data_IF_754421066289
#
_entry.id   IF_754421066289
#
_cell.length_a   1.000
_cell.length_b   1.000
_cell.length_c   1.000
_cell.angle_alpha   90.00
_cell.angle_beta   90.00
_cell.angle_gamma   90.00
#
_symmetry.space_group_name_H-M   'P 1'
#
loop_
_entity.id
_entity.type
_entity.pdbx_description
1 polymer ?
#
# COMPACT_ATOMS: atom_id res chain seq x y z
N UNK A 1 24.52 40.43 42.91
CA UNK A 1 23.22 40.27 42.10
C UNK A 1 23.31 40.53 40.71
N UNK A 2 23.85 41.41 40.30
CA UNK A 2 24.10 41.86 38.42
C UNK A 2 24.58 40.36 37.68
N UNK A 3 25.46 39.30 38.55
CA UNK A 3 26.06 38.07 37.92
C UNK A 3 24.87 37.04 37.61
N UNK A 4 24.17 36.88 38.67
CA UNK A 4 23.11 35.69 38.49
C UNK A 4 21.61 36.17 37.66
N UNK A 5 21.61 37.43 37.29
CA UNK A 5 20.38 37.66 36.63
C UNK A 5 21.34 37.85 35.02
N UNK A 6 22.53 37.97 34.34
CA UNK A 6 22.97 37.60 33.02
C UNK A 6 22.70 36.25 33.27
N UNK A 7 23.24 35.53 33.93
CA UNK A 7 23.16 33.81 33.91
C UNK A 7 21.54 32.99 33.74
N UNK A 8 20.81 33.88 34.02
CA UNK A 8 19.36 33.33 33.77
C UNK A 8 18.81 33.72 32.99
N UNK A 9 19.43 35.52 32.32
CA UNK A 9 18.69 35.39 31.13
C UNK A 9 19.59 35.02 29.93
N UNK A 10 20.85 34.29 30.21
CA UNK A 10 21.40 33.50 28.98
C UNK A 10 20.86 31.69 28.72
N UNK A 11 20.21 31.67 29.83
CA UNK A 11 19.39 30.37 29.63
C UNK A 11 18.39 30.05 29.47
N UNK A 12 17.45 31.44 29.70
CA UNK A 12 16.52 31.53 28.82
C UNK A 12 16.23 31.68 26.97
N UNK A 13 17.48 32.20 26.96
CA UNK A 13 17.98 32.32 25.55
C UNK A 13 18.04 31.32 24.71
N UNK A 14 18.76 30.36 25.74
CA UNK A 14 19.15 29.00 25.14
C UNK A 14 18.05 28.40 24.85
N UNK A 15 17.22 28.34 26.02
CA UNK A 15 15.80 27.57 25.79
C UNK A 15 14.97 27.72 24.71
N UNK A 16 15.04 28.72 24.70
CA UNK A 16 13.70 29.58 23.57
C UNK A 16 14.26 29.23 22.30
N UNK A 17 15.93 29.19 22.13
CA UNK A 17 16.51 28.95 20.87
C UNK A 17 16.10 27.44 20.26
N UNK A 18 15.77 26.34 21.04
CA UNK A 18 15.46 25.11 21.36
C UNK A 18 13.77 24.93 20.99
N UNK A 19 12.87 25.56 20.60
CA UNK A 19 12.11 25.76 20.21
C UNK A 19 11.69 26.27 19.20
N UNK A 20 12.68 26.63 18.62
CA UNK A 20 12.37 26.79 16.67
C UNK A 20 12.89 25.80 16.22
N UNK A 21 13.25 24.55 16.73
CA UNK A 21 12.88 23.16 15.86
C UNK A 21 12.28 23.73 14.37
N UNK A 22 12.49 23.85 12.80
CA UNK A 22 11.79 24.15 11.78
C UNK A 22 11.19 22.70 11.93
N UNK A 23 9.56 22.89 11.74
CA UNK A 23 9.33 22.00 11.23
C UNK A 23 9.31 22.43 9.53
N UNK A 24 9.69 21.90 8.90
CA UNK A 24 10.06 21.73 7.64
C UNK A 24 8.79 21.66 7.12
N UNK A 25 7.22 22.22 6.70
CA UNK A 25 6.28 21.62 6.17
C UNK A 25 6.92 21.47 4.39
N UNK A 26 6.96 20.38 4.11
CA UNK A 26 6.92 20.03 2.87
C UNK A 26 5.66 21.03 2.18
N UNK A 27 6.09 21.80 1.20
CA UNK A 27 4.84 22.65 0.80
C UNK A 27 3.97 21.52 -0.70
N UNK A 28 3.01 20.85 0.02
CA UNK A 28 2.34 20.27 -0.61
C UNK A 28 1.42 21.06 -1.63
N UNK A 29 1.50 20.77 -3.06
CA UNK A 29 0.81 21.50 -3.88
C UNK A 29 0.18 20.18 -5.04
N UNK A 30 -1.06 20.07 -4.41
CA UNK A 30 -1.36 18.64 -5.33
C UNK A 30 -2.14 19.24 -6.30
N UNK A 31 -2.25 20.52 -6.99
CA UNK A 31 -2.81 21.29 -8.16
C UNK A 31 -1.56 21.04 -9.12
N UNK A 32 -0.44 20.65 -8.65
CA UNK A 32 1.01 20.45 -9.72
C UNK A 32 1.68 19.26 -10.08
N UNK A 33 0.94 18.40 -9.45
CA UNK A 33 1.44 17.00 -9.52
C UNK A 33 1.00 16.06 -11.25
N UNK A 34 2.01 15.76 -12.00
CA UNK A 34 1.45 15.32 -12.88
C UNK A 34 0.37 13.70 -12.57
N UNK A 35 -0.28 13.69 -13.50
CA UNK A 35 -1.14 11.97 -12.73
C UNK A 35 -0.29 10.96 -13.24
N UNK A 36 0.00 10.31 -12.28
CA UNK A 36 0.50 9.14 -12.60
C UNK A 36 0.09 7.72 -12.15
N UNK A 37 0.05 6.54 -13.06
CA UNK A 37 -0.26 5.35 -12.46
C UNK A 37 0.30 4.77 -11.80
N UNK A 38 -0.91 4.21 -11.02
CA UNK A 38 -0.53 3.55 -9.32
C UNK A 38 -1.23 2.00 -9.94
N UNK A 39 -0.35 0.96 -9.52
CA UNK A 39 -0.53 -0.39 -9.44
C UNK A 39 -0.49 -0.73 -8.17
N UNK A 40 -1.78 -1.42 -7.62
CA UNK A 40 -2.63 -2.31 -6.65
C UNK A 40 -2.35 -4.18 -6.75
N UNK A 41 -1.62 -4.88 -6.61
CA UNK A 41 -1.47 -6.40 -6.43
C UNK A 41 -1.11 -6.79 -5.68
N UNK A 42 -2.00 -7.41 -4.97
CA UNK A 42 -1.56 -8.69 -3.25
C UNK A 42 -1.80 -9.41 -4.00
N UNK A 43 -0.01 -10.07 -4.15
CA UNK A 43 -0.64 -11.52 -4.47
C UNK A 43 -0.43 -12.72 -4.31
N UNK A 44 -1.22 -13.89 -4.08
CA UNK A 44 -1.44 -15.11 -3.20
C UNK A 44 -0.39 -15.80 -4.20
N UNK A 45 0.69 -16.27 -3.04
CA UNK A 45 1.08 -17.68 -3.99
C UNK A 45 0.43 -18.95 -3.42
N UNK A 46 -0.03 -19.52 -4.64
CA UNK A 46 -0.72 -20.64 -4.50
C UNK A 46 -2.34 -20.77 -5.05
N UNK A 47 -2.44 -19.06 -5.07
CA UNK A 47 -4.06 -19.31 -5.61
C UNK A 47 -3.78 -19.43 -7.36
N UNK A 48 -5.28 -19.84 -7.63
CA UNK A 48 -5.59 -20.12 -9.34
C UNK A 48 -6.05 -18.42 -9.44
N UNK A 49 -6.06 -17.32 -9.12
CA UNK A 49 -6.50 -16.02 -9.58
C UNK A 49 -6.03 -14.85 -8.29
N UNK A 50 -5.41 -13.70 -8.95
CA UNK A 50 -4.95 -12.56 -8.37
C UNK A 50 -5.71 -11.25 -9.11
N UNK A 51 -5.99 -10.47 -8.28
CA UNK A 51 -6.60 -9.31 -8.80
C UNK A 51 -5.27 -8.31 -8.81
N UNK A 52 -5.19 -7.48 -9.89
CA UNK A 52 -4.37 -5.94 -9.84
C UNK A 52 -5.10 -4.87 -10.06
N UNK A 53 -4.77 -4.21 -9.71
CA UNK A 53 -5.88 -2.96 -9.94
C UNK A 53 -4.75 -1.67 -10.34
N UNK A 54 -5.60 -1.01 -11.24
CA UNK A 54 -5.11 0.14 -12.31
C UNK A 54 -5.45 1.11 -11.31
N UNK A 55 -5.11 2.45 -11.04
CA UNK A 55 -5.75 3.84 -10.45
C UNK A 55 -4.70 4.85 -11.91
N UNK A 56 -5.04 5.77 -11.85
CA UNK A 56 -4.38 6.99 -12.61
C UNK A 56 -4.96 7.59 -11.00
N UNK A 57 -3.64 8.78 -10.62
CA UNK A 57 -3.81 9.79 -9.60
C UNK A 57 -3.70 11.17 -10.26
N UNK A 58 -4.82 11.35 -10.20
CA UNK A 58 -4.61 13.31 -10.68
C UNK A 58 -5.22 14.06 -9.38
N UNK A 59 -3.80 14.34 -8.95
CA UNK A 59 -4.25 15.93 -8.07
C UNK A 59 -4.76 15.17 -7.10
N UNK A 60 -6.09 15.46 -6.41
CA UNK A 60 -6.32 15.38 -5.41
C UNK A 60 -7.46 14.28 -5.73
N UNK A 61 -7.46 13.49 -6.70
CA UNK A 61 -8.53 12.77 -7.86
C UNK A 61 -8.12 11.65 -8.13
N UNK A 62 -8.98 10.47 -8.47
CA UNK A 62 -8.82 9.57 -9.35
C UNK A 62 -9.31 9.81 -10.83
N UNK A 63 -8.04 10.09 -11.52
CA UNK A 63 -8.54 9.95 -12.65
C UNK A 63 -8.78 8.93 -13.11
N UNK A 64 -9.53 8.96 -14.94
CA UNK A 64 -10.25 7.61 -15.37
C UNK A 64 -9.38 6.87 -16.67
N UNK A 65 -9.19 6.13 -16.12
CA UNK A 65 -8.32 5.20 -17.16
C UNK A 65 -9.37 4.72 -18.20
N UNK A 66 -9.21 5.07 -19.52
CA UNK A 66 -9.84 4.49 -20.78
C UNK A 66 -9.24 3.29 -21.57
N UNK A 67 -7.91 2.89 -21.48
CA UNK A 67 -7.28 1.73 -22.01
C UNK A 67 -6.01 1.34 -20.88
N UNK A 68 -5.50 0.38 -20.70
CA UNK A 68 -4.24 -0.12 -20.02
C UNK A 68 -4.07 -1.79 -20.56
N UNK A 69 -3.01 -2.14 -20.32
CA UNK A 69 -2.18 -3.38 -20.62
C UNK A 69 -1.23 -3.72 -18.94
N UNK A 70 -1.76 -4.63 -18.92
CA UNK A 70 -0.83 -5.59 -18.13
C UNK A 70 -0.10 -6.37 -18.55
N UNK A 71 1.33 -6.44 -18.28
CA UNK A 71 2.00 -7.97 -18.43
C UNK A 71 2.52 -8.16 -17.15
N UNK A 72 2.68 -9.99 -16.86
CA UNK A 72 3.00 -10.72 -15.92
C UNK A 72 4.62 -11.53 -16.20
N UNK A 73 5.57 -11.19 -15.90
CA UNK A 73 6.85 -12.10 -16.53
C UNK A 73 6.97 -12.77 -14.60
N UNK A 74 7.60 -13.80 -14.87
CA UNK A 74 7.94 -14.70 -14.00
C UNK A 74 9.37 -15.21 -13.88
N UNK A 75 10.26 -15.21 -13.38
CA UNK A 75 11.95 -15.00 -13.53
C UNK A 75 12.15 -14.91 -14.93
N UNK A 76 12.18 -13.52 -15.14
CA UNK A 76 12.12 -12.90 -16.46
C UNK A 76 11.44 -13.07 -17.97
N UNK A 77 10.45 -14.26 -17.75
CA UNK A 77 9.97 -14.82 -18.72
C UNK A 77 8.43 -14.04 -18.51
N UNK A 78 7.63 -13.05 -19.83
CA UNK A 78 6.81 -12.99 -19.62
C UNK A 78 5.34 -14.35 -19.80
N UNK A 79 4.68 -14.47 -18.84
CA UNK A 79 4.27 -15.63 -18.72
C UNK A 79 2.31 -15.54 -18.96
N UNK A 80 2.15 -13.93 -18.84
CA UNK A 80 0.70 -13.70 -18.60
C UNK A 80 0.37 -12.36 -19.08
N UNK A 81 -0.49 -12.06 -20.43
CA UNK A 81 -0.44 -10.72 -20.39
C UNK A 81 -2.35 -10.63 -20.93
N UNK A 82 -3.12 -10.43 -19.13
CA UNK A 82 -4.75 -10.62 -19.05
C UNK A 82 -5.43 -9.17 -20.09
N UNK A 83 -6.17 -9.77 -19.92
CA UNK A 83 -7.42 -8.54 -20.22
C UNK A 83 -7.78 -7.83 -19.46
N UNK A 84 -8.34 -6.44 -19.39
CA UNK A 84 -9.32 -6.20 -18.45
C UNK A 84 -10.55 -6.82 -17.69
N UNK A 85 -10.87 -6.73 -16.78
CA UNK A 85 -12.43 -7.18 -16.63
C UNK A 85 -13.16 -5.97 -16.74
N UNK A 86 -14.30 -6.60 -17.13
CA UNK A 86 -15.45 -5.11 -17.80
C UNK A 86 -16.09 -5.04 -16.67
N UNK A 87 -16.94 -3.54 -16.22
CA UNK A 87 -17.63 -2.98 -15.33
C UNK A 87 -18.66 -4.55 -15.47
N UNK A 88 -19.22 -4.67 -16.40
CA UNK A 88 -20.23 -5.57 -16.08
C UNK A 88 -19.72 -6.75 -15.18
N UNK A 89 -18.45 -7.36 -15.77
CA UNK A 89 -18.34 -8.67 -14.80
C UNK A 89 -17.72 -8.49 -13.38
N UNK A 90 -17.25 -7.43 -13.05
CA UNK A 90 -17.17 -6.91 -11.77
C UNK A 90 -17.90 -6.42 -10.93
N UNK A 91 -19.14 -6.24 -11.53
CA UNK A 91 -20.31 -5.96 -10.48
C UNK A 91 -21.50 -6.55 -10.99
N UNK A 92 -20.93 -7.46 -11.68
CA UNK A 92 -22.37 -8.70 -11.96
C UNK A 92 -23.01 -8.94 -10.95
N UNK A 93 -22.70 -9.04 -9.76
CA UNK A 93 -23.26 -9.61 -8.53
C UNK A 93 -24.45 -8.54 -7.76
N UNK A 94 -24.49 -6.90 -8.36
CA UNK A 94 -24.70 -6.06 -7.88
C UNK A 94 -26.62 -5.90 -9.15
N UNK A 95 -25.72 -6.46 -9.85
CA UNK A 95 -26.79 -6.25 -10.80
C UNK A 95 -28.56 -6.27 -10.61
N UNK A 96 -28.95 -7.15 -9.70
CA UNK A 96 -29.96 -7.92 -9.23
C UNK A 96 -30.38 -6.93 -7.77
N UNK A 97 -29.44 -6.30 -7.39
CA UNK A 97 -29.44 -5.35 -6.02
C UNK A 97 -30.07 -3.99 -6.00
N UNK A 98 -29.71 -3.67 -7.39
CA UNK A 98 -29.75 -1.90 -8.05
C UNK A 98 -30.77 -1.60 -8.90
N UNK A 99 -31.52 -1.13 -8.87
CA UNK A 99 -32.75 -0.54 -10.59
C UNK A 99 -31.45 -0.21 -11.59
N UNK A 100 -32.26 -0.13 -12.93
CA UNK A 100 -31.70 -0.10 -13.92
C UNK A 100 -30.66 1.07 -14.14
N UNK A 101 -31.03 1.99 -13.66
CA UNK A 101 -30.34 3.44 -13.78
C UNK A 101 -29.42 3.90 -12.77
N UNK A 102 -29.41 2.63 -11.65
CA UNK A 102 -28.71 2.72 -10.71
C UNK A 102 -27.33 1.91 -11.06
N UNK A 103 -27.61 0.75 -11.72
CA UNK A 103 -26.57 -0.33 -12.12
C UNK A 103 -26.05 0.36 -13.43
N UNK A 104 -26.90 0.90 -14.42
CA UNK A 104 -26.20 1.64 -15.30
C UNK A 104 -24.97 2.96 -15.15
N UNK A 105 -25.52 3.95 -14.11
CA UNK A 105 -24.85 4.49 -13.68
C UNK A 105 -23.15 4.00 -12.37
N UNK A 106 -23.38 3.01 -12.07
CA UNK A 106 -22.54 2.64 -11.05
C UNK A 106 -21.25 2.03 -12.65
N UNK A 107 -21.87 1.50 -13.19
CA UNK A 107 -20.54 0.76 -14.35
C UNK A 107 -20.13 2.25 -14.84
N UNK A 108 -20.69 3.42 -15.51
CA UNK A 108 -20.23 4.73 -15.97
C UNK A 108 -19.38 4.84 -14.77
N UNK A 109 -18.99 4.57 -13.75
CA UNK A 109 -18.55 5.42 -12.20
C UNK A 109 -17.36 4.85 -12.57
N UNK A 110 -16.78 3.47 -12.97
CA UNK A 110 -15.73 3.09 -12.90
C UNK A 110 -14.74 3.82 -13.65
N UNK A 111 -13.54 4.59 -12.98
CA UNK A 111 -12.45 5.04 -13.39
C UNK A 111 -11.02 4.05 -13.32
N UNK A 112 -11.21 2.99 -13.09
CA UNK A 112 -9.94 2.00 -12.60
C UNK A 112 -10.12 0.91 -13.43
N UNK A 113 -8.92 0.26 -13.75
CA UNK A 113 -9.08 -1.23 -14.77
C UNK A 113 -8.14 -2.28 -13.69
N UNK A 114 -9.26 -3.40 -13.74
CA UNK A 114 -8.99 -4.62 -13.12
C UNK A 114 -8.73 -5.64 -14.00
N UNK A 115 -7.51 -6.12 -13.76
CA UNK A 115 -6.88 -7.59 -14.49
C UNK A 115 -7.02 -8.88 -13.44
N UNK A 116 -7.33 -10.07 -14.30
CA UNK A 116 -7.08 -11.22 -13.17
C UNK A 116 -6.07 -11.72 -13.77
N UNK A 117 -5.35 -12.00 -13.07
CA UNK A 117 -3.80 -13.10 -12.99
C UNK A 117 -4.04 -14.51 -12.77
N UNK A 118 -4.19 -15.57 -13.71
CA UNK A 118 -4.40 -16.53 -13.67
C UNK A 118 -3.31 -17.44 -13.25
N UNK A 119 -1.99 -16.88 -13.27
CA UNK A 119 -0.30 -17.64 -13.30
C UNK A 119 -0.27 -18.25 -12.13
N UNK A 120 -0.11 -19.54 -12.01
CA UNK A 120 0.31 -19.82 -10.26
C UNK A 120 1.92 -19.38 -9.92
N UNK A 121 1.97 -19.20 -9.04
CA UNK A 121 3.16 -18.44 -8.51
C UNK A 121 3.50 -19.31 -7.75
N UNK A 122 4.72 -19.59 -7.47
CA UNK A 122 5.67 -20.14 -6.32
C UNK A 122 6.51 -19.60 -5.45
N UNK A 123 6.63 -20.11 -4.45
CA UNK A 123 7.44 -19.78 -3.57
C UNK A 123 8.63 -19.92 -4.02
N UNK A 124 9.52 -18.80 -3.93
CA UNK A 124 11.13 -18.22 -4.49
C UNK A 124 11.07 -17.56 -5.94
N UNK A 125 9.57 -17.62 -6.16
CA UNK A 125 9.72 -16.98 -7.97
C UNK A 125 10.03 -15.61 -7.81
N UNK A 126 10.79 -14.88 -8.72
CA UNK A 126 11.13 -12.88 -8.81
C UNK A 126 9.53 -13.36 -9.82
N UNK A 127 8.65 -12.27 -9.17
CA UNK A 127 7.46 -11.73 -9.90
C UNK A 127 7.91 -10.35 -10.50
N UNK A 128 7.30 -9.73 -11.76
CA UNK A 128 7.33 -8.62 -12.21
C UNK A 128 6.34 -8.16 -13.07
N UNK A 129 5.63 -7.42 -12.84
CA UNK A 129 4.55 -6.92 -13.11
C UNK A 129 4.87 -5.77 -13.87
N UNK A 130 4.31 -5.10 -15.12
CA UNK A 130 4.24 -4.45 -15.91
C UNK A 130 2.94 -3.75 -16.05
N UNK A 131 2.65 -2.37 -16.19
CA UNK A 131 1.44 -1.58 -17.14
C UNK A 131 1.56 -0.42 -17.55
N UNK A 132 1.06 -0.28 -18.37
CA UNK A 132 0.81 1.00 -19.29
C UNK A 132 -0.70 1.13 -19.46
N UNK A 133 -0.79 2.64 -19.55
CA UNK A 133 -1.76 3.28 -19.56
C UNK A 133 -2.28 4.49 -20.81
N UNK A 134 -3.42 4.55 -21.36
CA UNK A 134 -3.60 5.69 -22.19
C UNK A 134 -2.57 5.50 -23.56
N UNK A 135 -2.38 4.49 -23.88
CA UNK A 135 -1.27 5.05 -25.43
C UNK A 135 -0.23 4.73 -25.11
N UNK A 136 0.17 3.97 -23.53
CA UNK A 136 1.83 4.02 -23.15
C UNK A 136 1.91 5.59 -22.55
N UNK A 137 1.45 6.73 -22.54
CA UNK A 137 1.38 7.64 -21.20
C UNK A 137 1.63 7.94 -20.58
N UNK A 138 1.19 6.38 -19.74
CA UNK A 138 1.97 6.33 -18.29
C UNK A 138 2.05 4.91 -18.51
N UNK A 139 3.13 4.77 -17.11
CA UNK A 139 3.88 3.60 -17.29
C UNK A 139 3.98 3.27 -15.67
N UNK A 140 3.87 2.03 -15.00
CA UNK A 140 4.19 1.34 -13.93
C UNK A 140 4.89 0.36 -14.01
N UNK A 141 5.87 0.03 -13.04
CA UNK A 141 6.78 -1.67 -12.63
C UNK A 141 6.61 -1.86 -11.54
N UNK A 142 6.57 -2.98 -11.02
CA UNK A 142 6.86 -3.43 -9.88
C UNK A 142 7.49 -5.01 -9.69
N UNK A 143 8.34 -5.53 -9.05
CA UNK A 143 8.90 -6.34 -9.05
C UNK A 143 9.53 -6.90 -7.41
N UNK A 144 9.18 -8.11 -6.93
CA UNK A 144 8.68 -8.72 -6.11
C UNK A 144 9.37 -10.46 -5.98
N UNK A 145 9.86 -10.64 -4.89
CA UNK A 145 10.47 -12.03 -4.61
C UNK A 145 9.28 -12.70 -3.91
N UNK A 146 8.85 -14.14 -4.66
CA UNK A 146 7.14 -14.53 -3.99
C UNK A 146 8.29 -15.33 -2.45
N UNK A 147 7.83 -14.94 -1.19
CA UNK A 147 8.80 -15.15 0.27
C UNK A 147 8.14 -16.57 0.13
N UNK A 148 9.42 -17.50 0.61
CA UNK A 148 9.27 -18.88 0.68
C UNK A 148 8.96 -19.20 2.41
N UNK A 149 8.02 -20.61 1.99
CA UNK A 149 7.56 -20.90 3.58
C UNK A 149 8.64 -20.71 4.54
N UNK A 150 7.97 -20.35 5.98
CA UNK A 150 8.86 -20.18 7.02
C UNK A 150 9.20 -21.98 7.52
N UNK A 151 10.41 -22.21 7.44
CA UNK A 151 10.78 -23.65 8.05
C UNK A 151 10.45 -23.92 9.30
N UNK A 152 10.68 -22.80 10.52
CA UNK A 152 10.73 -22.75 11.79
C UNK A 152 9.97 -21.49 12.33
N UNK A 153 9.79 -21.53 13.30
CA UNK A 153 8.87 -20.93 13.95
C UNK A 153 9.54 -20.99 15.94
N UNK A 154 10.00 -20.08 15.95
CA UNK A 154 10.61 -20.20 17.39
C UNK A 154 9.71 -18.92 18.29
N UNK A 155 9.06 -19.33 19.18
CA UNK A 155 8.31 -18.33 20.24
C UNK A 155 9.15 -18.48 21.94
N UNK A 156 9.48 -16.72 21.77
CA UNK A 156 9.95 -17.10 23.03
C UNK A 156 8.72 -16.99 23.98
N UNK A 157 8.69 -16.63 25.46
CA UNK A 157 8.08 -16.53 26.08
C UNK A 157 8.81 -15.61 27.41
N UNK A 158 8.19 -14.38 27.63
CA UNK A 158 8.52 -13.80 28.77
C UNK A 158 7.77 -13.57 29.39
N UNK A 159 8.13 -13.21 31.13
CA UNK A 159 6.74 -13.39 32.17
C UNK A 159 7.17 -11.72 32.41
N UNK A 160 6.31 -10.88 32.77
CA UNK A 160 5.75 -9.71 32.63
C UNK A 160 5.29 -9.35 34.39
N UNK A 161 5.91 -8.65 35.05
CA UNK A 161 5.27 -8.04 36.20
C UNK A 161 3.97 -6.99 35.87
N UNK A 162 3.03 -7.45 36.03
CA UNK A 162 2.00 -6.01 35.53
C UNK A 162 1.76 -5.42 37.09
N UNK A 163 1.61 -4.45 37.13
CA UNK A 163 1.04 -3.66 38.36
C UNK A 163 -0.56 -3.58 37.89
N UNK A 164 -1.57 -4.45 38.27
CA UNK A 164 -2.71 -3.75 38.61
C UNK A 164 -3.32 -3.89 39.76
N UNK A 165 -4.12 -3.02 39.87
CA UNK A 165 -5.21 -2.78 40.81
C UNK A 165 -4.22 -2.47 42.21
N UNK A 166 -2.73 -2.12 42.70
CA UNK A 166 -1.98 -2.05 43.46
C UNK A 166 -1.33 -3.55 44.37
N UNK A 167 -1.70 -4.11 43.50
CA UNK A 167 -0.57 -5.73 43.40
C UNK A 167 0.07 -5.97 42.42
N UNK A 168 1.41 -6.76 41.99
CA UNK A 168 1.71 -7.34 41.05
C UNK A 168 1.56 -8.39 41.30
N UNK A 169 1.06 -8.70 39.23
CA UNK A 169 0.73 -10.01 39.13
C UNK A 169 1.88 -10.81 37.97
N UNK A 170 2.33 -11.78 38.27
CA UNK A 170 2.82 -12.14 36.87
C UNK A 170 2.09 -12.53 35.65
N UNK A 171 2.38 -11.91 34.62
CA UNK A 171 1.62 -12.22 33.44
C UNK A 171 2.69 -13.05 31.99
N UNK A 172 2.42 -13.79 31.53
CA UNK A 172 2.94 -14.31 30.45
C UNK A 172 2.23 -13.86 29.43
N UNK A 173 3.61 -13.05 28.72
CA UNK A 173 3.54 -12.56 27.47
C UNK A 173 4.40 -13.77 26.25
N UNK A 174 3.91 -13.79 25.17
CA UNK A 174 4.29 -14.65 24.28
C UNK A 174 4.79 -13.73 23.31
N UNK A 175 6.35 -13.43 22.63
CA UNK A 175 6.84 -13.19 22.12
C UNK A 175 7.50 -14.00 20.81
N UNK A 176 6.79 -13.54 19.31
CA UNK A 176 7.22 -14.51 18.40
C UNK A 176 8.28 -13.50 17.65
N UNK A 177 9.21 -13.80 18.26
CA UNK A 177 10.30 -13.63 16.63
C UNK A 177 10.11 -14.83 15.29
N UNK A 178 10.26 -13.74 14.16
CA UNK A 178 10.10 -14.21 13.45
C UNK A 178 11.40 -14.37 12.46
N UNK A 179 12.43 -15.74 12.48
CA UNK A 179 13.59 -15.69 11.23
C UNK A 179 12.80 -16.42 10.36
N UNK A 180 13.41 -14.97 9.08
CA UNK A 180 13.53 -15.44 7.69
C UNK A 180 14.89 -15.85 7.39
#
# INVERSE_FOLDING_TARGET
MKTRIKLHLIIYIAFAGLFMACENEIPYNPGQQNPQLIMNALLNAGQTENLVYLHLSEGNSIGRINEATLSLYVNDKQVESPQAISPEEYYGNMQNQLDKGQYEALLKSMRFKIFRLTARLQPGDNIRLEATAEGGKYHVSSQVTVPRPLQSLQVDTCTALIRQWGSMRAHRQYLSLIHI
#
